data_IF_380104193034
#
_entry.id   IF_380104193034
#
_cell.length_a   1.000
_cell.length_b   1.000
_cell.length_c   1.000
_cell.angle_alpha   90.00
_cell.angle_beta   90.00
_cell.angle_gamma   90.00
#
_symmetry.space_group_name_H-M   'P 1'
#
loop_
_entity.id
_entity.type
_entity.pdbx_description
1 polymer ?
#
# COMPACT_ATOMS: atom_id res chain seq x y z
N UNK A 1 -7.47 -4.11 -23.37
CA UNK A 1 -8.18 -3.27 -23.33
C UNK A 1 -7.08 -1.77 -23.26
N UNK A 2 -7.18 -1.43 -24.75
CA UNK A 2 -6.11 -0.36 -24.65
C UNK A 2 -6.08 0.79 -23.93
N UNK A 3 -5.30 1.35 -23.08
CA UNK A 3 -5.13 2.57 -22.30
C UNK A 3 -4.00 2.97 -23.27
N UNK A 4 -4.25 4.27 -24.20
CA UNK A 4 -3.94 4.83 -24.98
C UNK A 4 -3.94 4.52 -26.08
N UNK A 5 -4.24 5.30 -27.49
CA UNK A 5 -3.89 3.80 -28.54
C UNK A 5 -2.45 5.39 -29.30
N UNK A 6 -1.68 4.73 -29.81
CA UNK A 6 -0.73 5.42 -30.25
C UNK A 6 -1.22 6.37 -31.13
N UNK A 7 -1.99 6.62 -32.03
CA UNK A 7 -2.72 7.43 -32.49
C UNK A 7 -3.60 8.81 -31.31
N UNK A 8 -3.91 8.41 -30.72
CA UNK A 8 -4.46 9.49 -29.59
C UNK A 8 -3.52 10.97 -29.49
N UNK A 9 -4.34 11.87 -29.99
CA UNK A 9 -3.16 13.19 -29.71
C UNK A 9 -2.83 13.11 -28.33
N UNK A 10 -3.82 12.78 -26.63
CA UNK A 10 -3.16 12.78 -25.83
C UNK A 10 -2.47 11.71 -25.34
N UNK A 11 -1.90 10.77 -26.35
CA UNK A 11 -1.16 9.30 -25.62
C UNK A 11 0.07 10.30 -25.03
N UNK A 12 0.29 9.42 -23.96
CA UNK A 12 1.46 9.86 -23.18
C UNK A 12 2.91 9.35 -23.82
N UNK A 13 3.68 9.91 -24.75
CA UNK A 13 4.87 9.51 -25.00
C UNK A 13 5.80 9.25 -23.92
N UNK A 14 5.66 9.49 -22.63
CA UNK A 14 6.47 9.06 -21.26
C UNK A 14 6.61 7.65 -21.00
N UNK A 15 5.24 7.39 -20.99
CA UNK A 15 5.11 5.99 -20.31
C UNK A 15 4.61 4.97 -21.62
N UNK A 16 4.34 5.68 -21.99
CA UNK A 16 3.68 4.56 -23.57
C UNK A 16 2.63 3.87 -23.26
N UNK A 17 1.62 4.13 -22.50
CA UNK A 17 0.93 2.95 -22.10
C UNK A 17 -0.59 3.67 -21.71
N UNK A 18 -0.80 5.24 -21.31
CA UNK A 18 -1.95 6.21 -21.28
C UNK A 18 -2.15 7.00 -21.93
N UNK A 19 -3.20 7.61 -22.23
CA UNK A 19 -3.69 9.13 -22.03
C UNK A 19 -3.50 9.45 -21.07
N UNK A 20 -3.03 11.40 -21.79
CA UNK A 20 -3.31 12.50 -20.27
C UNK A 20 -4.66 12.61 -20.07
N UNK A 21 -4.43 13.04 -19.01
CA UNK A 21 -6.25 13.34 -18.46
C UNK A 21 -6.62 14.70 -19.02
N UNK A 22 -8.08 14.90 -19.44
CA UNK A 22 -8.17 16.16 -20.53
C UNK A 22 -8.18 17.98 -19.43
N UNK A 23 -8.79 16.80 -17.89
CA UNK A 23 -8.84 18.23 -16.96
C UNK A 23 -7.13 18.42 -16.42
N UNK A 24 -6.22 17.71 -16.80
CA UNK A 24 -4.98 18.53 -16.30
C UNK A 24 -3.89 18.00 -16.71
N UNK A 25 -3.93 17.70 -17.92
CA UNK A 25 -3.23 17.55 -19.28
C UNK A 25 -1.42 16.63 -18.38
N UNK A 26 -2.13 15.90 -17.58
CA UNK A 26 -1.10 14.94 -16.83
C UNK A 26 -1.63 13.85 -17.08
N UNK A 27 -0.38 12.62 -17.13
CA UNK A 27 -0.60 11.43 -17.57
C UNK A 27 -0.61 10.60 -16.46
N UNK A 28 -1.76 10.06 -15.55
CA UNK A 28 -1.51 9.44 -14.17
C UNK A 28 -1.24 8.28 -14.02
N UNK A 29 -0.58 7.44 -15.32
CA UNK A 29 0.10 6.27 -14.79
C UNK A 29 1.18 6.97 -14.64
N UNK A 30 1.93 8.00 -15.59
CA UNK A 30 3.46 8.62 -15.18
C UNK A 30 3.24 9.03 -13.59
N UNK A 31 2.03 9.83 -13.36
CA UNK A 31 2.11 10.51 -12.27
C UNK A 31 2.34 9.71 -10.70
N UNK A 32 1.44 8.44 -11.03
CA UNK A 32 1.96 7.35 -9.85
C UNK A 32 2.96 7.49 -9.83
N UNK A 33 3.62 7.33 -10.97
CA UNK A 33 5.46 7.00 -10.72
C UNK A 33 6.17 7.67 -10.58
N UNK A 34 5.71 8.96 -10.85
CA UNK A 34 6.47 10.16 -10.14
C UNK A 34 6.13 10.31 -8.58
N UNK A 35 5.22 10.23 -8.56
CA UNK A 35 5.14 10.25 -6.74
C UNK A 35 5.30 9.30 -6.04
N UNK A 36 5.78 7.79 -6.62
CA UNK A 36 6.64 6.93 -5.97
C UNK A 36 7.78 7.53 -5.89
N UNK A 37 8.73 7.84 -7.10
CA UNK A 37 10.26 8.50 -6.87
C UNK A 37 10.23 9.88 -6.20
N UNK A 38 9.41 10.29 -6.03
CA UNK A 38 9.05 11.73 -4.85
C UNK A 38 9.28 11.71 -3.74
N UNK A 39 8.23 10.35 -3.50
CA UNK A 39 8.03 9.63 -1.87
C UNK A 39 9.37 9.02 -1.07
N UNK A 40 9.95 8.16 -2.24
CA UNK A 40 11.49 7.68 -2.06
C UNK A 40 12.40 8.75 -1.97
N UNK A 41 12.34 9.85 -2.83
CA UNK A 41 13.15 10.72 -2.68
C UNK A 41 13.02 11.51 -1.49
N UNK A 42 12.28 12.06 -0.93
CA UNK A 42 11.79 12.75 0.34
C UNK A 42 12.47 11.93 1.55
N UNK A 43 11.83 10.83 1.32
CA UNK A 43 12.05 9.14 2.86
C UNK A 43 13.85 9.59 2.38
N UNK A 44 14.58 9.43 1.43
CA UNK A 44 15.67 9.17 1.72
C UNK A 44 16.29 10.77 2.03
N UNK A 45 15.72 12.17 1.97
CA UNK A 45 16.59 13.54 2.06
C UNK A 45 15.84 13.73 2.89
N UNK A 46 15.52 13.54 3.99
CA UNK A 46 14.43 13.91 5.24
C UNK A 46 15.67 14.61 6.10
N UNK A 47 17.14 14.85 5.77
CA UNK A 47 18.11 14.97 6.70
C UNK A 47 18.15 16.81 6.35
N UNK A 48 17.84 17.26 5.13
CA UNK A 48 18.14 18.68 4.23
C UNK A 48 17.50 19.71 3.94
N UNK A 49 15.58 19.76 4.36
CA UNK A 49 14.97 20.54 3.98
C UNK A 49 14.63 21.36 5.37
N UNK A 50 15.62 22.47 5.44
CA UNK A 50 15.30 23.62 6.39
C UNK A 50 15.77 25.07 5.29
N UNK A 51 15.20 25.60 4.59
CA UNK A 51 15.55 26.90 4.03
C UNK A 51 14.97 27.27 2.80
N UNK A 52 14.12 28.02 2.18
CA UNK A 52 13.41 28.80 1.21
C UNK A 52 13.61 28.44 -0.04
N UNK A 53 12.04 28.29 -0.07
CA UNK A 53 11.48 28.38 -1.36
C UNK A 53 9.59 29.38 -1.03
N UNK A 54 9.47 30.52 -1.33
CA UNK A 54 8.20 30.45 -1.63
C UNK A 54 7.56 30.21 -3.12
N UNK A 55 6.35 30.14 -2.82
CA UNK A 55 5.64 29.53 -3.69
C UNK A 55 5.70 27.90 -4.12
N UNK A 56 5.34 27.41 -3.32
CA UNK A 56 4.56 26.08 -4.40
C UNK A 56 3.15 25.96 -4.21
N UNK A 57 3.00 25.96 -5.62
CA UNK A 57 1.70 25.97 -5.93
C UNK A 57 0.86 23.99 -5.30
N UNK A 58 0.28 24.77 -4.71
CA UNK A 58 -0.75 23.11 -4.47
C UNK A 58 -1.04 22.12 -5.51
N UNK A 59 -0.48 21.37 -5.75
CA UNK A 59 -0.57 20.55 -6.61
C UNK A 59 -1.83 19.81 -7.03
N UNK A 60 -2.82 20.65 -7.46
CA UNK A 60 -4.34 19.78 -7.39
C UNK A 60 -4.35 18.54 -8.27
N UNK A 61 -4.45 17.67 -7.16
CA UNK A 61 -5.15 16.24 -6.66
C UNK A 61 -5.96 16.19 -8.11
N UNK A 62 -6.02 16.04 -9.16
CA UNK A 62 -6.63 15.60 -10.30
C UNK A 62 -8.10 14.09 -9.75
N UNK A 63 -8.76 14.26 -9.13
CA UNK A 63 -9.86 13.12 -8.87
C UNK A 63 -10.86 12.38 -9.92
N UNK A 64 -10.77 13.08 -11.10
CA UNK A 64 -11.16 12.73 -12.14
C UNK A 64 -10.28 12.04 -13.56
N UNK A 65 -10.33 11.50 -13.76
CA UNK A 65 -10.38 10.56 -15.22
C UNK A 65 -10.93 10.71 -16.11
N UNK A 66 -10.92 11.68 -16.58
CA UNK A 66 -11.68 12.62 -17.48
C UNK A 66 -11.24 12.21 -18.89
N UNK A 67 -10.53 11.21 -19.68
CA UNK A 67 -10.20 11.17 -20.82
C UNK A 67 -10.30 9.65 -21.45
N UNK A 68 -11.69 9.82 -22.24
CA UNK A 68 -11.77 8.71 -22.54
C UNK A 68 -11.90 8.55 -23.90
N UNK A 69 -10.67 8.06 -24.25
CA UNK A 69 -9.87 7.91 -26.06
C UNK A 69 -11.04 7.14 -26.88
N UNK A 70 -12.32 6.50 -26.27
CA UNK A 70 -13.08 6.51 -27.49
C UNK A 70 -14.32 7.50 -27.65
N UNK A 71 -14.04 8.17 -26.97
CA UNK A 71 -14.88 9.45 -27.06
C UNK A 71 -15.35 10.12 -28.39
N UNK A 72 -14.17 10.26 -29.41
CA UNK A 72 -14.11 10.62 -30.31
C UNK A 72 -14.60 9.94 -31.74
N UNK A 73 -15.21 8.57 -31.33
CA UNK A 73 -16.23 8.04 -32.44
C UNK A 73 -17.59 8.87 -32.49
N UNK A 74 -18.36 8.85 -33.46
CA UNK A 74 -19.45 9.27 -33.36
C UNK A 74 -20.66 8.70 -32.61
N UNK A 75 -21.15 9.19 -31.62
CA UNK A 75 -22.26 8.74 -30.89
C UNK A 75 -22.85 7.07 -30.72
N UNK A 76 -22.47 6.44 -29.95
CA UNK A 76 -23.47 5.70 -29.50
C UNK A 76 -23.41 6.04 -27.46
N UNK A 77 -24.59 6.26 -27.18
CA UNK A 77 -25.10 6.55 -26.01
C UNK A 77 -25.02 5.16 -25.23
N UNK A 78 -24.09 4.73 -24.16
CA UNK A 78 -24.80 4.23 -22.81
C UNK A 78 -23.37 3.94 -22.27
N UNK A 79 -23.70 4.13 -20.65
CA UNK A 79 -23.39 3.52 -19.51
C UNK A 79 -21.94 3.95 -19.50
N UNK A 80 -21.22 4.90 -18.45
CA UNK A 80 -19.78 5.32 -17.77
C UNK A 80 -18.80 4.20 -16.43
N UNK A 81 -19.60 3.10 -16.89
CA UNK A 81 -18.92 1.79 -16.27
C UNK A 81 -17.35 1.01 -16.92
N UNK A 82 -17.74 0.80 -18.15
CA UNK A 82 -17.42 -0.31 -18.73
C UNK A 82 -15.76 0.83 -19.65
N UNK A 83 -15.08 1.53 -18.88
CA UNK A 83 -13.81 2.38 -19.62
C UNK A 83 -13.34 1.80 -18.74
N UNK A 84 -11.90 0.47 -18.89
CA UNK A 84 -10.68 0.24 -18.00
C UNK A 84 -10.31 -0.34 -17.09
N UNK A 85 -10.93 -0.94 -16.68
CA UNK A 85 -10.28 -2.07 -15.76
C UNK A 85 -9.43 -3.12 -16.51
N UNK A 86 -7.97 -2.67 -16.89
CA UNK A 86 -6.87 -3.30 -17.21
C UNK A 86 -6.86 -4.66 -16.16
N UNK A 87 -7.19 -5.33 -15.95
CA UNK A 87 -6.72 -7.12 -15.71
C UNK A 87 -5.54 -6.92 -15.08
N UNK A 88 -5.13 -6.91 -14.07
CA UNK A 88 -3.48 -6.85 -13.52
C UNK A 88 -2.52 -8.31 -14.66
N UNK A 89 -3.51 -9.14 -14.66
CA UNK A 89 -3.27 -10.70 -15.39
C UNK A 89 -3.02 -9.98 -16.87
N UNK A 90 -3.04 -9.04 -17.73
CA UNK A 90 -2.77 -8.40 -18.62
C UNK A 90 -1.94 -7.88 -18.79
N UNK A 91 -1.11 -7.36 -17.62
CA UNK A 91 0.04 -6.18 -17.37
C UNK A 91 1.18 -6.35 -18.48
N UNK A 92 2.15 -5.81 -18.66
CA UNK A 92 3.23 -5.91 -19.46
C UNK A 92 4.52 -6.53 -18.97
N UNK A 93 4.46 -8.21 -18.99
CA UNK A 93 5.65 -8.78 -17.99
C UNK A 93 4.99 -10.01 -17.47
N UNK A 94 3.59 -10.00 -17.10
CA UNK A 94 2.97 -11.39 -17.14
C UNK A 94 1.69 -11.62 -17.69
N UNK A 95 1.80 -11.86 -18.95
CA UNK A 95 0.75 -12.31 -19.87
C UNK A 95 -0.13 -13.59 -19.61
N UNK A 96 -0.85 -13.18 -18.55
CA UNK A 96 -1.84 -14.31 -18.07
C UNK A 96 -2.89 -14.47 -19.28
N UNK A 97 -2.65 -15.38 -20.32
CA UNK A 97 -3.92 -15.57 -21.52
C UNK A 97 -4.90 -15.93 -20.88
N UNK A 98 -6.06 -14.96 -21.56
CA UNK A 98 -7.23 -14.33 -21.29
C UNK A 98 -8.56 -15.30 -21.48
N UNK A 99 -8.04 -16.11 -22.69
CA UNK A 99 -8.68 -17.35 -23.27
C UNK A 99 -9.18 -18.41 -21.97
N UNK A 100 -7.23 -18.46 -20.87
CA UNK A 100 -7.38 -19.73 -20.33
C UNK A 100 -7.50 -19.08 -18.77
N UNK A 101 -7.78 -18.15 -18.34
CA UNK A 101 -8.15 -17.58 -17.51
C UNK A 101 -9.73 -17.27 -17.32
N UNK A 102 -10.17 -16.99 -18.46
CA UNK A 102 -11.82 -17.09 -18.88
C UNK A 102 -12.41 -18.70 -18.27
N UNK A 103 -11.66 -19.43 -18.38
CA UNK A 103 -12.19 -21.01 -18.22
C UNK A 103 -11.20 -21.52 -17.49
N UNK A 104 -10.72 -20.74 -16.74
CA UNK A 104 -9.75 -21.86 -14.87
C UNK A 104 -10.75 -21.51 -13.73
N UNK A 105 -10.88 -22.53 -13.17
CA UNK A 105 -11.38 -23.56 -12.10
C UNK A 105 -11.56 -22.09 -11.73
N UNK A 106 -13.14 -22.35 -10.80
CA UNK A 106 -13.48 -21.38 -9.40
C UNK A 106 -12.85 -22.33 -8.23
N UNK A 107 -12.56 -21.93 -7.57
CA UNK A 107 -11.98 -21.82 -5.87
C UNK A 107 -13.33 -21.06 -4.82
N UNK A 108 -13.14 -21.72 -4.30
CA UNK A 108 -13.86 -21.29 -2.74
C UNK A 108 -13.04 -21.06 -1.60
N UNK A 109 -12.74 -19.44 -1.47
CA UNK A 109 -11.59 -19.11 0.02
C UNK A 109 -12.55 -19.27 1.04
N UNK A 110 -13.03 -19.57 2.09
CA UNK A 110 -13.37 -19.13 3.29
C UNK A 110 -12.71 -18.38 4.17
N UNK A 111 -12.97 -17.20 4.50
CA UNK A 111 -12.16 -16.53 5.46
C UNK A 111 -12.89 -16.32 6.75
N UNK A 112 -12.15 -16.62 8.24
CA UNK A 112 -12.48 -16.12 9.47
C UNK A 112 -13.29 -17.36 9.92
N UNK A 113 -13.50 -17.16 10.97
CA UNK A 113 -14.17 -18.11 11.95
C UNK A 113 -15.82 -18.16 11.73
N UNK A 114 -16.30 -17.25 10.73
CA UNK A 114 -17.29 -17.04 10.22
C UNK A 114 -17.42 -17.86 8.29
N UNK A 115 -16.47 -18.33 8.26
CA UNK A 115 -16.47 -19.14 6.81
C UNK A 115 -17.06 -18.37 5.83
N UNK A 116 -17.23 -16.98 5.81
CA UNK A 116 -17.40 -16.52 4.52
C UNK A 116 -16.61 -16.83 3.60
N UNK A 117 -17.54 -17.30 2.21
CA UNK A 117 -17.08 -18.01 1.19
C UNK A 117 -17.11 -17.06 -0.03
N UNK A 118 -16.14 -16.81 -0.41
CA UNK A 118 -15.40 -15.92 -1.64
C UNK A 118 -14.71 -16.52 -2.95
N UNK A 119 -15.69 -16.79 -4.30
CA UNK A 119 -15.60 -17.59 -5.27
C UNK A 119 -14.46 -16.67 -6.31
N UNK A 120 -13.55 -17.27 -6.38
CA UNK A 120 -12.18 -16.87 -6.93
C UNK A 120 -11.62 -17.87 -8.19
N UNK A 121 -11.24 -17.14 -9.64
CA UNK A 121 -10.54 -17.81 -10.58
C UNK A 121 -9.04 -18.31 -9.89
N UNK A 122 -8.85 -19.74 -9.58
CA UNK A 122 -7.82 -20.29 -9.72
C UNK A 122 -6.51 -19.58 -9.94
N UNK A 123 -6.42 -19.64 -11.59
CA UNK A 123 -5.57 -19.15 -12.14
C UNK A 123 -4.93 -17.64 -11.83
N UNK A 124 -6.29 -16.65 -11.13
CA UNK A 124 -5.20 -15.36 -10.34
C UNK A 124 -4.80 -15.36 -8.94
N UNK A 125 -5.19 -16.35 -8.02
CA UNK A 125 -4.51 -16.77 -7.17
C UNK A 125 -3.11 -17.40 -7.47
N UNK A 126 -2.97 -18.37 -8.27
CA UNK A 126 -2.01 -18.79 -8.53
C UNK A 126 -0.70 -17.77 -9.26
N UNK A 127 -1.36 -16.71 -9.58
CA UNK A 127 -0.46 -15.60 -10.82
C UNK A 127 0.31 -14.71 -9.81
N UNK A 128 -0.74 -14.44 -8.59
CA UNK A 128 -0.40 -13.04 -7.71
C UNK A 128 0.11 -13.52 -6.03
N UNK A 129 0.12 -14.95 -6.23
CA UNK A 129 0.50 -15.61 -4.66
C UNK A 129 1.53 -16.97 -4.91
N UNK A 130 2.34 -17.07 -4.53
CA UNK A 130 3.20 -18.20 -4.31
C UNK A 130 2.53 -19.17 -3.32
N UNK A 131 1.55 -18.98 -2.16
CA UNK A 131 1.48 -19.77 -1.22
C UNK A 131 0.19 -20.76 -2.07
N UNK A 132 -0.59 -19.83 -2.47
CA UNK A 132 -2.16 -20.09 -3.52
C UNK A 132 -1.41 -21.36 -4.34
N UNK A 133 -0.52 -20.68 -5.15
CA UNK A 133 0.02 -21.52 -6.61
C UNK A 133 0.43 -23.03 -5.69
N UNK A 134 1.59 -22.66 -4.45
CA UNK A 134 1.62 -23.87 -4.14
C UNK A 134 0.99 -24.96 -3.66
N UNK A 135 0.14 -23.99 -2.76
CA UNK A 135 -1.52 -24.84 -2.62
C UNK A 135 -2.24 -25.95 -3.43
N UNK A 136 -2.47 -25.13 -4.37
CA UNK A 136 -3.42 -25.64 -5.34
C UNK A 136 -2.46 -26.31 -6.40
N UNK A 137 -1.51 -26.17 -6.58
CA UNK A 137 -0.65 -27.09 -8.09
C UNK A 137 -0.35 -28.25 -7.37
N UNK A 138 0.38 -28.23 -5.96
CA UNK A 138 1.19 -29.23 -5.37
C UNK A 138 0.18 -30.67 -5.38
N UNK A 139 -1.30 -30.83 -5.29
CA UNK A 139 -1.91 -32.25 -5.11
C UNK A 139 -2.69 -31.97 -3.93
N UNK A 140 -2.12 -30.84 -2.75
CA UNK A 140 -2.71 -30.92 -1.98
C UNK A 140 -4.02 -31.31 -1.21
N UNK A 141 -4.60 -31.57 -0.36
CA UNK A 141 -6.21 -31.40 -0.37
C UNK A 141 -7.35 -30.65 -0.60
N UNK A 142 -6.57 -29.20 -0.56
CA UNK A 142 -7.15 -27.92 -1.36
C UNK A 142 -7.55 -28.25 -2.75
N UNK A 143 -6.60 -28.50 -3.41
CA UNK A 143 -6.23 -28.44 -4.70
C UNK A 143 -7.74 -29.53 -5.41
N UNK A 144 -8.00 -30.87 -4.52
CA UNK A 144 -9.22 -31.98 -4.73
C UNK A 144 -10.55 -31.11 -4.22
N UNK A 145 -10.31 -30.61 -3.18
CA UNK A 145 -11.86 -29.93 -2.87
C UNK A 145 -12.02 -28.74 -3.76
N UNK A 146 -11.40 -27.93 -4.16
CA UNK A 146 -11.84 -27.00 -4.91
C UNK A 146 -11.78 -25.56 -3.99
N UNK A 147 -11.66 -25.91 -2.24
CA UNK A 147 -11.78 -25.15 -1.19
C UNK A 147 -10.79 -24.88 -0.51
N UNK A 148 -9.94 -23.46 0.00
CA UNK A 148 -8.95 -23.11 0.89
C UNK A 148 -10.33 -22.52 2.42
N UNK A 149 -9.54 -22.78 3.38
CA UNK A 149 -10.04 -22.09 4.84
C UNK A 149 -8.97 -21.40 5.00
N UNK A 150 -8.96 -20.34 5.55
CA UNK A 150 -8.20 -19.18 6.10
C UNK A 150 -8.63 -18.53 7.26
N UNK A 151 -7.99 -18.78 8.61
CA UNK A 151 -8.89 -18.62 9.44
C UNK A 151 -7.84 -18.69 10.75
N UNK A 152 -6.66 -17.91 10.13
CA UNK A 152 -5.78 -16.90 10.97
C UNK A 152 -6.33 -15.32 11.39
N UNK A 153 -5.60 -14.62 12.64
CA UNK A 153 -6.07 -13.32 12.75
C UNK A 153 -6.33 -12.42 11.80
N UNK A 154 -5.29 -12.29 11.06
CA UNK A 154 -4.51 -11.38 9.63
C UNK A 154 -5.34 -12.09 8.37
N UNK A 155 -6.36 -13.18 8.33
CA UNK A 155 -7.02 -13.21 7.19
C UNK A 155 -8.42 -12.60 7.10
N UNK A 156 -8.42 -11.49 7.55
CA UNK A 156 -9.26 -10.49 7.49
C UNK A 156 -10.22 -10.59 6.36
N UNK A 157 -11.49 -10.76 6.25
CA UNK A 157 -12.49 -9.84 4.70
C UNK A 157 -12.09 -8.83 4.45
N UNK A 158 -11.39 -7.36 5.29
CA UNK A 158 -10.75 -6.71 4.81
C UNK A 158 -9.97 -6.64 3.95
N UNK A 159 -8.81 -7.73 3.88
CA UNK A 159 -7.28 -7.46 3.60
C UNK A 159 -7.64 -8.48 2.87
N UNK A 160 -8.54 -9.53 2.20
CA UNK A 160 -8.84 -10.59 1.33
C UNK A 160 -9.40 -9.73 0.24
N UNK A 161 -10.49 -9.09 0.30
CA UNK A 161 -11.27 -8.19 -0.39
C UNK A 161 -10.01 -6.88 -1.73
N UNK A 162 -9.37 -6.40 -0.27
CA UNK A 162 -8.17 -5.53 -0.97
C UNK A 162 -7.27 -6.58 -2.28
N UNK A 163 -6.84 -7.80 -1.72
CA UNK A 163 -5.93 -8.77 -2.39
C UNK A 163 -6.67 -9.16 -3.57
N UNK A 164 -8.27 -9.23 -3.55
CA UNK A 164 -9.05 -9.19 -4.86
C UNK A 164 -9.05 -8.38 -6.18
N UNK A 165 -9.10 -7.05 -5.21
CA UNK A 165 -9.23 -6.03 -5.23
C UNK A 165 -7.54 -5.83 -6.75
N UNK A 166 -6.70 -6.17 -5.93
CA UNK A 166 -5.20 -6.42 -6.01
C UNK A 166 -5.19 -7.14 -7.46
N UNK A 167 -6.03 -8.40 -7.49
CA UNK A 167 -5.53 -9.51 -8.06
C UNK A 167 -6.29 -9.05 -9.66
N UNK A 168 -7.65 -8.52 -9.45
CA UNK A 168 -8.15 -8.60 -10.35
C UNK A 168 -7.87 -6.96 -11.28
N UNK A 169 -7.60 -5.68 -10.28
CA UNK A 169 -7.36 -4.46 -10.46
C UNK A 169 -5.65 -3.45 -11.21
N UNK A 170 -5.04 -4.28 -10.13
CA UNK A 170 -3.64 -4.18 -10.02
C UNK A 170 -3.48 -3.22 -9.34
N UNK A 171 -4.33 -2.75 -8.34
CA UNK A 171 -4.61 -1.58 -7.24
C UNK A 171 -5.56 -2.07 -6.62
N UNK A 172 -6.05 -1.65 -5.10
CA UNK A 172 -7.16 -1.40 -4.61
C UNK A 172 -7.25 0.28 -4.23
N UNK A 173 -8.63 0.35 -4.07
CA UNK A 173 -9.18 1.19 -3.49
C UNK A 173 -9.93 1.55 -2.21
N UNK A 174 -9.60 2.52 -1.39
CA UNK A 174 -10.21 3.10 -0.06
C UNK A 174 -12.00 3.17 -0.20
N UNK A 175 -12.43 2.31 0.78
CA UNK A 175 -13.88 2.82 0.63
C UNK A 175 -14.49 4.06 0.74
N UNK A 176 -15.53 4.58 1.09
CA UNK A 176 -15.91 5.81 0.57
C UNK A 176 -16.44 6.49 1.71
N UNK A 177 -16.05 5.52 3.05
CA UNK A 177 -16.52 5.72 4.09
C UNK A 177 -15.79 6.94 5.09
N UNK A 178 -16.34 8.42 5.44
CA UNK A 178 -15.57 9.31 5.59
C UNK A 178 -15.01 9.08 7.26
N UNK A 179 -14.65 7.29 7.64
CA UNK A 179 -14.09 7.39 8.92
C UNK A 179 -13.36 5.85 8.56
N UNK A 180 -12.56 5.93 7.64
CA UNK A 180 -11.73 4.53 7.22
C UNK A 180 -10.36 4.83 7.60
N UNK A 181 -10.15 3.98 8.56
CA UNK A 181 -8.64 3.78 9.01
C UNK A 181 -7.91 3.69 8.18
N UNK A 182 -7.62 4.45 6.97
CA UNK A 182 -6.85 4.23 5.95
C UNK A 182 -5.44 3.21 5.76
N UNK A 183 -4.71 3.95 7.14
CA UNK A 183 -3.38 3.59 7.16
C UNK A 183 -3.68 1.80 8.26
N UNK A 184 -4.71 1.87 8.65
CA UNK A 184 -4.76 0.32 9.77
C UNK A 184 -5.66 -0.76 8.42
N UNK A 185 -6.11 -0.33 7.19
CA UNK A 185 -6.24 -0.85 5.87
C UNK A 185 -4.51 -1.43 5.11
N UNK A 186 -4.07 -0.36 5.08
CA UNK A 186 -3.15 -0.30 4.21
C UNK A 186 -2.06 -1.65 5.45
N UNK A 187 -1.81 -0.77 6.12
CA UNK A 187 -1.18 -2.46 7.32
C UNK A 187 -1.77 -3.91 7.45
N UNK A 188 -3.27 -4.13 6.89
CA UNK A 188 -4.23 -5.41 7.05
C UNK A 188 -3.39 -6.02 5.73
N UNK A 189 -3.56 -5.22 5.19
CA UNK A 189 -3.07 -5.94 3.55
C UNK A 189 -1.25 -6.03 3.18
N UNK A 190 -1.13 -5.06 4.04
CA UNK A 190 0.47 -5.53 4.19
C UNK A 190 1.01 -6.67 4.64
N UNK A 191 0.00 -6.98 6.38
CA UNK A 191 0.39 -8.55 6.67
C UNK A 191 -0.06 -9.80 6.03
N UNK A 192 -1.01 -9.28 5.95
CA UNK A 192 -1.96 -10.14 4.91
C UNK A 192 -1.33 -10.99 3.50
N UNK A 193 -0.53 -9.71 2.91
CA UNK A 193 0.34 -9.98 1.73
C UNK A 193 1.81 -10.73 1.87
N UNK A 194 2.17 -10.44 2.92
CA UNK A 194 3.19 -11.11 3.29
C UNK A 194 3.16 -12.56 3.59
N UNK A 195 2.33 -12.84 4.36
CA UNK A 195 1.35 -14.14 4.61
C UNK A 195 1.08 -14.96 3.44
N UNK A 196 0.27 -14.56 2.23
CA UNK A 196 0.13 -15.08 1.29
C UNK A 196 1.81 -15.27 0.09
N UNK A 197 2.06 -14.71 1.15
CA UNK A 197 3.44 -14.49 -0.80
C UNK A 197 3.37 -13.10 -1.43
N UNK A 198 2.70 -12.58 -1.43
CA UNK A 198 2.30 -11.66 -2.55
C UNK A 198 2.89 -10.65 -2.46
N UNK A 199 4.61 -10.54 -2.97
CA UNK A 199 4.93 -9.40 -2.31
C UNK A 199 5.14 -7.79 -2.98
N UNK A 200 4.68 -8.59 -4.33
CA UNK A 200 4.44 -6.81 -4.84
C UNK A 200 2.80 -6.00 -4.66
N UNK A 201 2.51 -7.03 -3.53
CA UNK A 201 1.36 -5.96 -2.82
C UNK A 201 1.47 -5.58 -1.69
N UNK A 202 2.56 -6.54 -0.95
CA UNK A 202 3.10 -5.82 0.21
C UNK A 202 3.93 -4.67 -0.34
N UNK A 203 4.64 -4.97 -1.05
CA UNK A 203 5.30 -3.54 -1.26
C UNK A 203 4.47 -2.19 -1.62
N UNK A 204 2.90 -2.55 -2.88
CA UNK A 204 2.33 -1.78 -3.14
C UNK A 204 1.67 -1.03 -1.79
N UNK A 205 1.46 -1.97 -0.84
CA UNK A 205 0.78 -1.27 0.51
C UNK A 205 1.35 -0.39 1.36
N UNK A 206 2.92 -0.62 1.41
CA UNK A 206 3.66 -0.28 1.88
C UNK A 206 3.54 1.11 1.51
N UNK A 207 4.05 1.75 0.12
CA UNK A 207 3.93 2.28 -0.46
C UNK A 207 2.89 3.81 -0.15
N UNK A 208 1.58 2.84 -0.12
CA UNK A 208 0.29 3.82 -0.04
C UNK A 208 0.40 4.10 1.22
N UNK A 209 0.91 3.72 2.40
CA UNK A 209 0.75 3.95 3.85
C UNK A 209 1.96 5.47 3.90
N UNK A 210 3.08 4.96 3.55
CA UNK A 210 4.27 6.11 3.81
C UNK A 210 2.99 7.74 2.61
N UNK A 211 2.45 7.32 1.53
CA UNK A 211 2.00 8.58 1.24
C UNK A 211 0.74 9.29 2.43
N UNK A 212 0.44 8.41 2.69
CA UNK A 212 -0.36 8.49 4.20
C UNK A 212 0.37 9.39 5.16
N UNK A 213 1.29 8.88 5.55
CA UNK A 213 2.43 9.51 6.94
C UNK A 213 3.14 9.87 6.49
N UNK A 214 3.60 10.85 5.17
CA UNK A 214 4.00 11.80 4.59
C UNK A 214 3.03 13.17 4.05
N UNK A 215 1.78 13.18 4.89
CA UNK A 215 1.06 14.18 3.89
C UNK A 215 1.22 15.20 5.52
N UNK A 216 1.12 16.57 5.02
CA UNK A 216 1.56 17.73 5.38
C UNK A 216 0.49 18.31 6.48
N UNK A 217 -0.63 17.76 5.83
CA UNK A 217 -2.43 18.53 6.46
C UNK A 217 -2.41 17.81 7.90
N UNK A 218 -2.74 18.77 9.02
CA UNK A 218 -2.76 18.21 10.45
C UNK A 218 -4.11 17.18 10.26
N UNK A 219 -5.01 17.89 9.33
CA UNK A 219 -6.46 16.85 9.79
C UNK A 219 -6.16 15.86 9.60
N UNK A 220 -5.46 14.95 8.34
CA UNK A 220 -4.70 14.07 7.74
C UNK A 220 -4.41 13.17 8.95
N UNK A 221 -2.82 13.44 9.59
CA UNK A 221 -2.47 13.46 10.44
C UNK A 221 -3.77 13.05 11.61
N UNK A 222 -4.40 13.30 11.83
CA UNK A 222 -5.40 13.81 13.31
C UNK A 222 -6.38 12.19 12.68
N UNK A 223 -6.84 12.08 11.37
CA UNK A 223 -7.75 11.17 11.17
C UNK A 223 -7.03 9.81 11.32
N UNK A 224 -5.44 9.82 10.62
CA UNK A 224 -4.77 8.48 10.74
C UNK A 224 -4.31 8.54 11.96
N UNK A 225 -4.35 9.13 13.09
CA UNK A 225 -4.01 8.67 14.58
C UNK A 225 -5.68 8.20 14.91
N UNK A 226 -6.65 7.88 14.45
CA UNK A 226 -7.57 6.92 14.94
C UNK A 226 -7.42 5.70 14.20
N UNK A 227 -7.06 4.93 15.28
CA UNK A 227 -6.97 3.26 15.24
C UNK A 227 -4.91 2.64 14.74
N UNK A 228 -4.37 4.11 15.34
CA UNK A 228 -3.10 3.75 14.92
C UNK A 228 -1.96 3.35 16.00
N UNK A 229 -2.54 3.27 17.41
CA UNK A 229 -1.86 2.60 18.09
C UNK A 229 -2.41 0.91 18.21
N UNK A 230 -3.56 0.30 17.48
CA UNK A 230 -3.99 -0.67 17.09
C UNK A 230 -3.33 -1.46 16.04
N UNK A 231 -2.89 -0.31 15.44
CA UNK A 231 -2.30 -0.35 13.44
C UNK A 231 -0.87 -0.92 13.65
N UNK A 232 -0.26 -0.25 15.16
CA UNK A 232 1.44 -0.73 15.73
C UNK A 232 1.13 -1.57 15.80
N UNK A 233 0.23 -2.33 17.05
CA UNK A 233 0.08 -3.68 17.67
C UNK A 233 0.24 -4.21 16.87
N UNK A 234 -0.94 -4.61 15.71
CA UNK A 234 -1.23 -5.54 14.87
C UNK A 234 -0.08 -5.63 13.34
N UNK A 235 0.97 -4.45 13.29
CA UNK A 235 1.74 -5.06 12.56
C UNK A 235 2.89 -5.61 13.54
N UNK A 236 3.01 -4.74 14.56
CA UNK A 236 4.46 -5.36 15.40
C UNK A 236 4.31 -7.42 15.46
N UNK A 237 2.85 -7.36 15.88
CA UNK A 237 2.27 -8.98 16.08
C UNK A 237 3.13 -10.04 15.11
N UNK A 238 2.62 -8.97 14.15
CA UNK A 238 2.65 -9.95 12.65
C UNK A 238 3.01 -10.31 11.45
N UNK A 239 4.15 -9.02 12.11
CA UNK A 239 5.83 -9.40 11.06
C UNK A 239 6.40 -9.49 11.90
N UNK A 240 7.79 -9.91 11.36
CA UNK A 240 9.30 -10.40 12.07
C UNK A 240 10.06 -9.38 11.90
N UNK A 241 11.06 -9.04 12.65
CA UNK A 241 12.31 -8.43 12.09
C UNK A 241 13.39 -9.73 11.86
N UNK A 242 13.81 -9.74 11.01
CA UNK A 242 14.93 -10.53 10.71
C UNK A 242 16.58 -10.67 11.09
N UNK A 243 16.19 -9.69 11.77
CA UNK A 243 17.36 -8.94 12.59
C UNK A 243 18.22 -10.06 13.56
N UNK A 244 17.57 -11.78 14.08
CA UNK A 244 18.35 -12.53 14.77
C UNK A 244 19.41 -13.39 14.06
N UNK A 245 18.55 -13.70 12.58
CA UNK A 245 18.99 -14.76 11.95
C UNK A 245 20.36 -14.64 11.13
N UNK A 246 20.65 -13.58 11.47
CA UNK A 246 21.64 -13.18 10.91
C UNK A 246 23.43 -13.00 11.73
N UNK A 247 24.24 -13.94 11.53
CA UNK A 247 25.50 -13.57 12.37
C UNK A 247 26.38 -12.66 11.92
N UNK A 248 26.22 -11.71 10.83
CA UNK A 248 26.83 -10.80 10.42
C UNK A 248 27.15 -9.41 10.63
N UNK A 249 27.98 -8.55 10.38
CA UNK A 249 28.42 -7.36 10.57
C UNK A 249 27.40 -6.37 9.85
N UNK A 250 26.70 -6.74 9.00
CA UNK A 250 25.94 -5.94 7.90
C UNK A 250 24.72 -5.69 8.61
N UNK A 251 23.99 -3.65 8.71
CA UNK A 251 22.70 -3.08 8.82
C UNK A 251 21.78 -4.07 8.74
N UNK A 252 21.44 -4.36 10.32
CA UNK A 252 20.11 -4.88 10.36
C UNK A 252 19.06 -4.64 9.20
N UNK A 253 18.32 -5.15 8.49
CA UNK A 253 17.51 -4.53 7.55
C UNK A 253 16.04 -4.61 8.67
N UNK A 254 15.16 -3.66 8.95
CA UNK A 254 14.02 -3.74 9.78
C UNK A 254 13.04 -4.18 8.29
N UNK A 255 11.94 -4.31 9.06
CA UNK A 255 10.37 -4.55 7.78
C UNK A 255 10.41 -3.33 7.37
N UNK A 256 10.01 -3.27 6.62
CA UNK A 256 9.77 -1.76 6.07
C UNK A 256 8.46 -0.89 6.91
N UNK A 257 7.10 -2.01 7.07
CA UNK A 257 5.90 -0.95 7.73
C UNK A 257 6.16 -0.48 9.01
N UNK A 258 7.03 -1.67 10.18
CA UNK A 258 7.08 -1.57 11.28
C UNK A 258 8.24 0.31 11.57
N UNK A 259 9.49 0.21 10.15
CA UNK A 259 10.40 1.12 10.43
C UNK A 259 9.41 2.67 9.67
N UNK A 260 8.66 2.28 9.45
CA UNK A 260 7.21 3.55 8.79
C UNK A 260 6.80 3.80 10.16
N UNK A 261 6.22 3.15 10.70
CA UNK A 261 5.11 3.27 11.97
C UNK A 261 6.04 4.29 13.38
N UNK A 262 7.54 3.51 13.02
CA UNK A 262 8.21 4.14 14.42
C UNK A 262 9.07 5.53 13.86
N UNK A 263 9.10 5.58 12.10
CA UNK A 263 9.72 6.79 12.04
C UNK A 263 8.44 8.00 12.46
N UNK A 264 7.53 7.65 12.00
CA UNK A 264 6.08 8.63 11.50
C UNK A 264 5.61 8.76 13.54
N UNK A 265 5.82 8.12 14.17
CA UNK A 265 6.03 8.11 15.67
C UNK A 265 7.04 8.72 16.77
N UNK A 266 7.90 8.81 15.85
CA UNK A 266 9.10 9.88 16.23
C UNK A 266 9.02 11.27 15.92
N UNK A 267 8.33 11.15 14.84
CA UNK A 267 7.95 12.51 14.35
C UNK A 267 6.92 13.48 14.65
N UNK A 268 6.01 12.41 15.53
CA UNK A 268 4.83 12.87 16.14
C UNK A 268 4.33 12.43 17.52
N UNK A 269 5.86 12.42 18.25
CA UNK A 269 5.95 11.84 20.16
C UNK A 269 5.10 12.92 20.91
N UNK A 270 5.42 14.48 20.29
CA UNK A 270 4.53 14.99 21.01
C UNK A 270 3.08 15.05 21.19
N UNK A 271 2.85 14.88 19.95
CA UNK A 271 1.35 14.47 20.15
C UNK A 271 0.68 12.99 21.07
N UNK A 272 1.63 12.25 20.19
CA UNK A 272 1.02 10.71 20.66
C UNK A 272 1.37 10.60 22.34
N UNK A 273 1.91 11.11 23.13
CA UNK A 273 2.74 10.80 24.13
C UNK A 273 1.03 11.81 25.00
N UNK A 274 0.31 12.58 24.62
CA UNK A 274 -0.77 13.68 25.24
C UNK A 274 -1.75 11.94 24.91
N UNK A 275 -2.24 10.78 24.19
CA UNK A 275 -3.28 9.99 24.62
C UNK A 275 -2.45 9.34 25.60
N UNK A 276 -3.35 8.68 26.57
CA UNK A 276 -3.22 7.80 27.89
C UNK A 276 -2.96 6.46 27.18
N UNK A 277 -3.56 5.92 26.02
CA UNK A 277 -3.11 4.21 25.62
C UNK A 277 -1.76 4.56 24.40
N UNK A 278 -1.11 5.44 24.39
CA UNK A 278 0.08 5.15 23.42
C UNK A 278 1.07 5.09 24.54
N UNK A 279 0.95 4.99 26.07
CA UNK A 279 2.16 4.21 26.98
C UNK A 279 1.36 2.83 27.44
N UNK A 280 0.45 2.07 26.96
CA UNK A 280 -0.03 0.76 27.26
C UNK A 280 0.47 -0.08 25.79
N UNK A 281 0.33 0.80 24.90
CA UNK A 281 1.29 0.42 23.31
C UNK A 281 3.00 -0.02 23.59
N UNK A 282 3.61 1.38 23.89
CA UNK A 282 4.30 1.24 24.19
C UNK A 282 5.30 0.19 25.15
N UNK A 283 4.48 -0.10 26.07
CA UNK A 283 4.67 -1.11 26.70
C UNK A 283 4.29 -2.52 26.29
N UNK A 284 3.37 -2.70 25.84
CA UNK A 284 2.98 -3.79 25.16
C UNK A 284 3.93 -4.47 24.27
N UNK A 285 4.38 -3.51 23.19
CA UNK A 285 5.39 -3.76 22.17
C UNK A 285 6.83 -2.97 22.38
N UNK A 286 7.59 -3.57 23.25
CA UNK A 286 9.30 -3.60 23.55
C UNK A 286 9.91 -3.25 21.97
N UNK A 287 9.58 -4.07 21.18
CA UNK A 287 10.24 -3.77 19.75
C UNK A 287 9.90 -2.53 18.94
N UNK A 288 8.51 -2.40 19.01
CA UNK A 288 8.41 -0.95 19.13
C UNK A 288 8.98 0.41 20.06
N UNK A 289 8.75 0.42 20.89
CA UNK A 289 9.33 1.09 21.36
C UNK A 289 11.15 1.43 21.62
N UNK A 290 11.60 0.30 21.18
CA UNK A 290 13.03 -0.04 20.54
C UNK A 290 13.41 0.76 19.25
N UNK A 291 12.62 0.93 18.31
CA UNK A 291 12.45 1.43 16.95
C UNK A 291 12.27 2.70 16.96
N UNK A 292 11.31 2.86 18.10
CA UNK A 292 10.90 4.89 18.50
C UNK A 292 12.06 5.35 19.18
N UNK A 293 12.65 4.69 19.91
CA UNK A 293 13.85 5.55 20.55
C UNK A 293 14.76 5.61 19.58
N UNK A 294 15.42 4.63 18.74
CA UNK A 294 15.88 4.75 17.67
C UNK A 294 16.11 5.90 16.74
N UNK A 295 15.03 6.37 16.10
CA UNK A 295 14.68 7.21 15.51
C UNK A 295 14.53 8.68 15.86
N UNK A 296 14.00 8.59 17.15
CA UNK A 296 14.30 9.92 18.03
C UNK A 296 15.12 10.40 18.35
N UNK A 297 16.07 9.23 18.53
CA UNK A 297 17.90 10.22 18.58
C UNK A 297 18.43 10.47 17.22
N UNK A 298 17.83 9.51 16.38
CA UNK A 298 18.71 10.26 14.63
C UNK A 298 18.09 11.62 14.48
N UNK A 299 16.57 12.04 14.91
CA UNK A 299 15.72 13.06 14.89
C UNK A 299 16.75 14.04 15.46
N UNK A 300 17.84 14.29 16.43
CA UNK A 300 18.36 14.88 17.37
C UNK A 300 19.56 15.00 16.60
N UNK A 301 20.62 14.47 15.77
CA UNK A 301 21.54 14.47 15.32
C UNK A 301 21.55 15.60 14.33
N UNK A 302 20.15 15.54 13.70
CA UNK A 302 20.15 15.94 12.40
C UNK A 302 20.60 17.90 12.51
N UNK A 303 20.59 18.28 13.80
CA UNK A 303 20.42 20.01 13.79
C UNK A 303 21.28 20.71 14.59
N UNK A 304 22.67 20.01 14.89
CA UNK A 304 23.37 21.10 15.05
C UNK A 304 24.38 21.26 14.33
N UNK A 305 24.00 22.36 13.62
CA UNK A 305 25.74 23.05 13.59
C UNK A 305 24.96 24.75 13.62
N UNK A 306 24.69 25.26 14.65
CA UNK A 306 24.35 26.43 16.00
C UNK A 306 22.79 26.50 16.22
N UNK A 307 22.69 25.99 17.35
CA UNK A 307 22.92 26.98 18.47
C UNK A 307 22.28 25.68 20.09
N UNK A 308 23.23 26.42 21.16
CA UNK A 308 22.94 25.54 22.03
C UNK A 308 21.16 25.97 23.06
N UNK A 309 21.27 24.59 23.54
CA UNK A 309 20.12 24.28 24.44
C UNK A 309 19.23 22.63 24.05
N UNK A 310 19.77 22.64 25.35
CA UNK A 310 19.72 21.04 26.40
C UNK A 310 18.40 20.81 26.39
N UNK A 311 17.44 19.95 25.65
CA UNK A 311 16.29 19.36 26.38
C UNK A 311 16.88 18.26 27.07
N UNK A 312 16.71 18.44 28.35
CA UNK A 312 16.82 17.11 29.41
C UNK A 312 15.42 16.18 29.41
N UNK A 313 14.99 14.85 28.99
CA UNK A 313 13.90 14.24 29.32
C UNK A 313 13.84 14.38 30.69
N UNK A 314 12.41 14.73 31.25
CA UNK A 314 12.20 14.22 32.64
C UNK A 314 10.91 13.44 32.59
#
# INVERSE_FOLDING_TARGET
MVRGYQSCPRFCQTCKQDCRCSSCDKCHSCRIKLIFERVETIFNNTSLITQGSQNREVEIICKTFKHDCLAETPEVEKCCWESLVRLKATSPGNKLNFEKFARSEIITIYLGQEKLPYRVHEQLLCAESIFFKNMLLIGMWESQTRSVVMDLEVDTPLAFEKFMEWCYFGYYIYGTGKDAALLSTDAAVYVFADRIQCMDLKAFALEQAKVLCASPKKADIKSNLSGFLETILFVYEHTMDMTDLENGNKPKRRDGFRELLAKFSASNLNLLRKESSFMDVYSASPEFGTDLLYFVEQSGKGTDTDTRGACILN
#
